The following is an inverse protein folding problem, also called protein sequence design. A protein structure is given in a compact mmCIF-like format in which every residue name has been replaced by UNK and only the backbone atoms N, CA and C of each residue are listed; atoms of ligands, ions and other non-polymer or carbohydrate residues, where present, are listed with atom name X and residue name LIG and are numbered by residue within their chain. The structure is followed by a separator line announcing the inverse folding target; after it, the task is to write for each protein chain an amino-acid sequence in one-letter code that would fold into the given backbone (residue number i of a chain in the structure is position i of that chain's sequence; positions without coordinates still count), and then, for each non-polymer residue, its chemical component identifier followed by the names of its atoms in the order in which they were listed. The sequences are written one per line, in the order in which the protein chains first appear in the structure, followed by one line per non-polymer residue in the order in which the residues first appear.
data_IF_401956427530
#
_entry.id   IF_401956427530
#
_cell.length_a   1.000
_cell.length_b   1.000
_cell.length_c   1.000
_cell.angle_alpha   90.00
_cell.angle_beta   90.00
_cell.angle_gamma   90.00
#
_symmetry.space_group_name_H-M   'P 1'
#
loop_
_entity.id
_entity.type
_entity.pdbx_description
1 polymer ?
#
# COMPACT_ATOMS: atom_id res chain seq x y z
N UNK A 2 4.49 17.09 -3.52
CA UNK A 2 5.53 16.42 -4.36
C UNK A 2 6.16 15.18 -3.70
N UNK A 3 7.45 15.01 -3.97
CA UNK A 3 8.24 13.87 -3.51
C UNK A 3 8.28 13.77 -2.00
N UNK A 4 8.39 14.91 -1.33
CA UNK A 4 8.47 14.90 0.12
C UNK A 4 7.17 14.40 0.74
N UNK A 5 6.05 14.81 0.16
CA UNK A 5 4.74 14.40 0.65
C UNK A 5 4.44 12.96 0.29
N UNK A 6 5.02 12.50 -0.82
CA UNK A 6 4.94 11.09 -1.19
C UNK A 6 5.65 10.21 -0.16
N UNK A 7 6.82 10.65 0.29
CA UNK A 7 7.58 9.91 1.29
C UNK A 7 6.93 9.98 2.67
N UNK A 8 6.32 11.12 2.97
CA UNK A 8 5.51 11.28 4.17
C UNK A 8 4.51 10.14 4.20
N UNK A 9 3.81 9.99 3.08
CA UNK A 9 2.75 9.02 2.91
C UNK A 9 3.27 7.63 3.15
N UNK A 10 4.38 7.28 2.49
CA UNK A 10 5.01 5.97 2.68
C UNK A 10 5.26 5.69 4.15
N UNK A 11 5.81 6.67 4.88
CA UNK A 11 6.07 6.49 6.30
C UNK A 11 4.79 6.14 7.06
N UNK A 12 3.73 6.91 6.82
CA UNK A 12 2.46 6.68 7.52
C UNK A 12 1.90 5.32 7.15
N UNK A 13 1.99 4.95 5.88
CA UNK A 13 1.50 3.66 5.47
C UNK A 13 2.06 2.63 6.43
N UNK A 14 3.37 2.69 6.67
CA UNK A 14 4.05 1.75 7.57
C UNK A 14 3.50 1.83 8.98
N UNK A 15 3.25 3.05 9.44
CA UNK A 15 2.81 3.24 10.80
C UNK A 15 1.42 2.68 11.02
N UNK A 16 0.58 2.78 9.99
CA UNK A 16 -0.77 2.25 10.02
C UNK A 16 -0.74 0.73 10.01
N UNK A 17 0.29 0.17 9.37
CA UNK A 17 0.52 -1.27 9.37
C UNK A 17 0.95 -1.70 10.76
N UNK A 18 1.78 -0.89 11.41
CA UNK A 18 2.28 -1.22 12.74
C UNK A 18 1.16 -1.12 13.75
N UNK A 19 0.17 -0.29 13.44
CA UNK A 19 -0.99 -0.14 14.28
C UNK A 19 -2.04 -1.20 13.96
N UNK A 20 -1.81 -1.98 12.91
CA UNK A 20 -2.76 -2.99 12.44
C UNK A 20 -4.07 -2.36 11.92
N UNK A 21 -4.02 -1.08 11.55
CA UNK A 21 -5.12 -0.46 10.81
C UNK A 21 -5.03 -0.90 9.36
N UNK A 22 -3.79 -1.02 8.88
CA UNK A 22 -3.50 -1.77 7.68
C UNK A 22 -2.99 -3.13 8.14
N UNK A 23 -3.69 -4.19 7.72
CA UNK A 23 -3.40 -5.56 8.17
C UNK A 23 -2.07 -6.08 7.61
N UNK A 24 -1.93 -6.02 6.29
CA UNK A 24 -0.66 -6.22 5.63
C UNK A 24 -0.69 -5.51 4.27
N UNK A 25 0.48 -5.17 3.74
CA UNK A 25 0.55 -4.39 2.51
C UNK A 25 1.77 -4.72 1.66
N UNK A 26 1.65 -4.45 0.37
CA UNK A 26 2.74 -4.58 -0.57
C UNK A 26 2.81 -3.31 -1.39
N UNK A 27 3.96 -2.66 -1.38
CA UNK A 27 4.21 -1.52 -2.25
C UNK A 27 5.35 -1.81 -3.20
N UNK A 28 5.14 -1.55 -4.49
CA UNK A 28 6.18 -1.65 -5.49
C UNK A 28 6.50 -0.23 -5.97
N UNK A 29 7.72 0.23 -5.71
CA UNK A 29 8.09 1.63 -5.99
C UNK A 29 9.41 1.79 -6.74
N UNK A 30 9.82 3.04 -6.92
CA UNK A 30 11.07 3.39 -7.58
C UNK A 30 11.88 4.54 -6.97
N UNK A 31 11.21 5.21 -5.98
CA UNK A 31 11.77 6.40 -5.36
C UNK A 31 13.00 6.31 -4.43
N UNK A 32 13.70 7.43 -4.26
CA UNK A 32 14.94 7.49 -3.47
C UNK A 32 14.77 8.34 -2.20
N UNK A 33 15.15 7.79 -1.05
CA UNK A 33 14.99 8.52 0.21
C UNK A 33 16.34 8.88 0.80
N UNK A 34 16.40 9.96 1.57
CA UNK A 34 17.61 10.26 2.34
C UNK A 34 17.51 9.63 3.73
N UNK A 35 18.60 9.65 4.48
CA UNK A 35 18.70 8.86 5.70
C UNK A 35 17.56 9.10 6.70
N UNK A 36 17.30 10.37 7.00
CA UNK A 36 16.25 10.77 7.94
C UNK A 36 14.91 10.13 7.58
N UNK A 37 14.59 10.18 6.29
CA UNK A 37 13.36 9.61 5.77
C UNK A 37 13.38 8.09 5.93
N UNK A 38 14.46 7.47 5.48
CA UNK A 38 14.61 6.02 5.54
C UNK A 38 14.48 5.49 6.96
N UNK A 39 15.16 6.13 7.90
CA UNK A 39 15.10 5.72 9.30
C UNK A 39 13.72 5.93 9.94
N UNK A 40 13.04 7.01 9.57
CA UNK A 40 11.71 7.25 10.11
C UNK A 40 10.71 6.25 9.55
N UNK A 41 10.89 5.88 8.29
CA UNK A 41 10.09 4.85 7.66
C UNK A 41 10.10 3.54 8.46
N UNK A 42 11.23 3.27 9.08
CA UNK A 42 11.49 2.02 9.77
C UNK A 42 10.95 1.94 11.21
N UNK A 43 10.82 3.08 11.88
CA UNK A 43 10.40 3.07 13.28
C UNK A 43 11.50 2.47 14.15
N UNK A 44 11.10 1.80 15.23
CA UNK A 44 12.04 1.08 16.08
C UNK A 44 11.68 -0.41 16.09
N UNK A 45 12.41 -1.23 15.31
CA UNK A 45 12.16 -2.66 15.32
C UNK A 45 12.66 -3.27 16.61
N UNK A 46 12.36 -4.55 16.79
CA UNK A 46 12.84 -5.30 17.93
C UNK A 46 14.01 -6.16 17.49
N UNK A 47 14.13 -6.29 16.16
CA UNK A 47 15.23 -7.01 15.52
C UNK A 47 15.32 -6.73 14.02
N UNK A 48 16.54 -6.62 13.50
CA UNK A 48 16.77 -6.33 12.09
C UNK A 48 17.67 -7.36 11.43
N UNK A 49 17.45 -7.62 10.15
CA UNK A 49 18.30 -8.46 9.31
C UNK A 49 18.59 -7.71 8.03
N UNK A 50 19.82 -7.77 7.55
CA UNK A 50 20.12 -7.24 6.22
C UNK A 50 20.72 -8.29 5.29
N UNK A 51 20.21 -8.32 4.07
CA UNK A 51 20.54 -9.33 3.07
C UNK A 51 20.91 -8.63 1.77
N UNK A 52 21.89 -9.16 1.05
CA UNK A 52 22.35 -8.56 -0.20
C UNK A 52 22.56 -9.61 -1.29
N UNK A 53 22.14 -9.26 -2.51
CA UNK A 53 22.23 -10.14 -3.67
C UNK A 53 22.32 -9.34 -4.98
N UNK A 54 23.46 -9.43 -5.67
CA UNK A 54 23.68 -8.66 -6.91
C UNK A 54 23.39 -7.17 -6.74
N UNK A 55 23.93 -6.57 -5.68
CA UNK A 55 23.76 -5.14 -5.45
C UNK A 55 22.43 -4.70 -4.84
N UNK A 56 21.48 -5.63 -4.74
CA UNK A 56 20.16 -5.32 -4.17
C UNK A 56 20.05 -5.80 -2.72
N UNK A 57 19.57 -4.91 -1.85
CA UNK A 57 19.44 -5.19 -0.43
C UNK A 57 18.02 -5.53 0.00
N UNK A 58 17.87 -6.56 0.83
CA UNK A 58 16.58 -6.83 1.49
C UNK A 58 16.72 -6.85 3.01
N UNK A 59 16.08 -5.87 3.63
CA UNK A 59 16.04 -5.74 5.07
C UNK A 59 14.76 -6.33 5.63
N UNK A 60 14.89 -7.00 6.77
CA UNK A 60 13.73 -7.57 7.44
C UNK A 60 13.62 -7.07 8.88
N UNK A 61 12.52 -6.39 9.18
CA UNK A 61 12.35 -5.82 10.52
C UNK A 61 11.20 -6.43 11.27
N UNK A 62 11.41 -6.68 12.56
CA UNK A 62 10.41 -7.30 13.41
C UNK A 62 9.91 -6.36 14.47
N UNK A 63 8.61 -6.40 14.70
CA UNK A 63 7.99 -5.58 15.71
C UNK A 63 7.06 -6.46 16.51
N UNK A 64 7.28 -6.47 17.82
CA UNK A 64 6.41 -7.17 18.75
C UNK A 64 5.10 -6.44 18.97
N UNK A 65 4.00 -7.17 18.84
CA UNK A 65 2.67 -6.69 19.21
C UNK A 65 2.04 -7.76 20.12
N UNK A 66 0.76 -7.59 20.48
CA UNK A 66 0.10 -8.53 21.39
C UNK A 66 0.44 -9.96 20.99
N UNK A 67 0.93 -10.74 21.95
CA UNK A 67 1.52 -12.07 21.69
C UNK A 67 0.53 -13.16 21.23
N UNK A 68 0.95 -14.06 20.34
CA UNK A 68 2.30 -14.10 19.76
C UNK A 68 2.40 -13.26 18.46
N UNK A 69 1.48 -12.30 18.30
CA UNK A 69 1.43 -11.46 17.09
C UNK A 69 2.67 -10.59 16.92
N UNK A 70 3.36 -10.79 15.80
CA UNK A 70 4.55 -10.02 15.46
C UNK A 70 4.33 -9.39 14.10
N UNK A 71 4.77 -8.13 13.96
CA UNK A 71 4.75 -7.47 12.66
C UNK A 71 6.12 -7.59 12.01
N UNK A 72 6.11 -7.81 10.70
CA UNK A 72 7.34 -7.90 9.94
C UNK A 72 7.31 -6.99 8.73
N UNK A 73 8.38 -6.23 8.57
CA UNK A 73 8.49 -5.25 7.52
C UNK A 73 9.65 -5.61 6.61
N UNK A 74 9.39 -5.73 5.32
CA UNK A 74 10.44 -6.03 4.35
C UNK A 74 10.73 -4.81 3.47
N UNK A 75 11.98 -4.34 3.46
CA UNK A 75 12.36 -3.21 2.58
C UNK A 75 13.41 -3.60 1.55
N UNK A 76 13.07 -3.42 0.28
CA UNK A 76 14.00 -3.72 -0.80
C UNK A 76 14.54 -2.42 -1.39
N UNK A 77 15.86 -2.27 -1.38
CA UNK A 77 16.50 -1.04 -1.81
C UNK A 77 17.93 -1.22 -2.30
N UNK A 78 18.42 -0.22 -3.04
CA UNK A 78 19.82 -0.17 -3.47
C UNK A 78 20.46 1.05 -2.82
N UNK A 79 21.59 0.85 -2.16
CA UNK A 79 22.32 1.97 -1.55
C UNK A 79 22.81 2.97 -2.61
N UNK A 80 22.78 4.25 -2.26
CA UNK A 80 23.17 5.33 -3.17
C UNK A 80 24.16 6.29 -2.53
N UNK A 81 25.05 6.89 -3.35
CA UNK A 81 25.96 7.89 -2.81
C UNK A 81 25.23 8.96 -2.00
N UNK A 82 25.95 9.56 -1.06
CA UNK A 82 25.43 10.62 -0.18
C UNK A 82 24.35 10.10 0.77
N UNK A 83 24.59 8.90 1.30
CA UNK A 83 23.71 8.28 2.30
C UNK A 83 22.23 8.31 1.87
N UNK A 84 21.99 7.91 0.62
CA UNK A 84 20.65 7.81 0.04
C UNK A 84 20.26 6.34 -0.22
N UNK A 85 18.96 6.07 -0.27
CA UNK A 85 18.45 4.71 -0.45
C UNK A 85 17.30 4.70 -1.44
N UNK A 86 17.47 3.99 -2.54
CA UNK A 86 16.41 3.85 -3.54
C UNK A 86 15.55 2.62 -3.24
N UNK A 87 14.33 2.87 -2.77
CA UNK A 87 13.40 1.80 -2.40
C UNK A 87 12.69 1.21 -3.62
N UNK A 88 12.80 -0.10 -3.79
CA UNK A 88 12.15 -0.81 -4.90
C UNK A 88 10.82 -1.45 -4.51
N UNK A 89 10.69 -1.79 -3.23
CA UNK A 89 9.46 -2.38 -2.69
C UNK A 89 9.39 -2.30 -1.16
N UNK A 90 8.18 -2.14 -0.63
CA UNK A 90 7.95 -2.36 0.80
C UNK A 90 6.82 -3.35 1.02
N UNK A 91 7.02 -4.25 1.98
CA UNK A 91 6.10 -5.32 2.29
C UNK A 91 5.90 -5.43 3.79
N UNK A 92 4.65 -5.51 4.21
CA UNK A 92 4.36 -5.69 5.62
C UNK A 92 3.54 -6.95 5.79
N UNK A 93 3.92 -7.79 6.76
CA UNK A 93 3.22 -9.06 7.02
C UNK A 93 3.11 -9.37 8.51
N UNK A 94 2.19 -10.27 8.85
CA UNK A 94 1.97 -10.69 10.23
C UNK A 94 2.50 -12.08 10.46
N UNK A 95 3.02 -12.33 11.65
CA UNK A 95 3.65 -13.60 11.96
C UNK A 95 3.48 -13.98 13.44
N UNK A 96 3.78 -15.24 13.76
CA UNK A 96 3.81 -15.73 15.14
C UNK A 96 5.20 -16.19 15.60
N UNK B 2 -7.56 10.81 12.30
CA UNK B 2 -8.27 9.51 12.50
C UNK B 2 -8.78 8.87 11.19
N UNK B 3 -9.99 8.31 11.24
CA UNK B 3 -10.54 7.48 10.15
C UNK B 3 -10.70 8.24 8.83
N UNK B 4 -11.02 9.52 8.93
CA UNK B 4 -11.15 10.39 7.76
C UNK B 4 -9.81 10.53 7.03
N UNK B 5 -8.74 10.80 7.79
CA UNK B 5 -7.38 10.95 7.25
C UNK B 5 -6.82 9.63 6.74
N UNK B 6 -7.25 8.54 7.37
CA UNK B 6 -6.93 7.18 6.95
C UNK B 6 -7.50 6.92 5.55
N UNK B 7 -8.73 7.36 5.34
CA UNK B 7 -9.38 7.14 4.06
C UNK B 7 -8.89 8.11 3.01
N UNK B 8 -8.50 9.31 3.43
CA UNK B 8 -7.85 10.25 2.52
C UNK B 8 -6.61 9.58 1.95
N UNK B 9 -5.81 8.98 2.83
CA UNK B 9 -4.58 8.30 2.44
C UNK B 9 -4.88 7.19 1.43
N UNK B 10 -5.84 6.34 1.75
CA UNK B 10 -6.24 5.26 0.86
C UNK B 10 -6.49 5.78 -0.55
N UNK B 11 -7.23 6.88 -0.66
CA UNK B 11 -7.54 7.50 -1.95
C UNK B 11 -6.25 7.89 -2.69
N UNK B 12 -5.36 8.57 -1.97
CA UNK B 12 -4.11 9.05 -2.54
C UNK B 12 -3.25 7.88 -3.02
N UNK B 13 -3.16 6.84 -2.19
CA UNK B 13 -2.46 5.63 -2.55
C UNK B 13 -2.89 5.21 -3.97
N UNK B 14 -4.20 5.12 -4.18
CA UNK B 14 -4.75 4.77 -5.49
C UNK B 14 -4.33 5.75 -6.58
N UNK B 15 -4.34 7.04 -6.25
CA UNK B 15 -4.00 8.09 -7.21
C UNK B 15 -2.55 8.00 -7.67
N UNK B 16 -1.66 7.68 -6.72
CA UNK B 16 -0.23 7.51 -7.00
C UNK B 16 0.04 6.22 -7.77
N UNK B 17 -0.85 5.25 -7.58
CA UNK B 17 -0.89 4.06 -8.42
C UNK B 17 -1.29 4.42 -9.86
N UNK B 18 -2.30 5.27 -9.99
CA UNK B 18 -2.78 5.68 -11.31
C UNK B 18 -1.75 6.55 -12.02
N UNK B 19 -0.92 7.24 -11.23
CA UNK B 19 0.18 8.05 -11.74
C UNK B 19 1.44 7.22 -12.04
N UNK B 20 1.41 5.94 -11.65
CA UNK B 20 2.55 5.03 -11.75
C UNK B 20 3.74 5.50 -10.91
N UNK B 21 3.46 6.30 -9.89
CA UNK B 21 4.46 6.63 -8.88
C UNK B 21 4.54 5.47 -7.89
N UNK B 22 3.39 4.84 -7.66
CA UNK B 22 3.33 3.51 -7.08
C UNK B 22 3.05 2.54 -8.23
N UNK B 23 3.98 1.62 -8.46
CA UNK B 23 3.92 0.74 -9.62
C UNK B 23 2.76 -0.25 -9.53
N UNK B 24 2.70 -0.99 -8.43
CA UNK B 24 1.54 -1.81 -8.10
C UNK B 24 1.49 -1.97 -6.59
N UNK B 25 0.32 -2.28 -6.04
CA UNK B 25 0.20 -2.38 -4.59
C UNK B 25 -0.88 -3.36 -4.15
N UNK B 26 -0.76 -3.82 -2.91
CA UNK B 26 -1.77 -4.63 -2.25
C UNK B 26 -2.01 -4.04 -0.89
N UNK B 27 -3.27 -3.78 -0.57
CA UNK B 27 -3.64 -3.43 0.81
C UNK B 27 -4.62 -4.46 1.31
N UNK B 28 -4.44 -4.86 2.57
CA UNK B 28 -5.40 -5.69 3.28
C UNK B 28 -5.97 -4.88 4.44
N UNK B 29 -7.29 -4.67 4.39
CA UNK B 29 -7.94 -3.74 5.29
C UNK B 29 -9.19 -4.32 5.93
N UNK B 30 -9.81 -3.51 6.80
CA UNK B 30 -11.10 -3.79 7.43
C UNK B 30 -12.05 -2.57 7.51
N UNK B 31 -11.61 -1.41 7.25
CA UNK B 31 -12.45 -0.21 7.26
C UNK B 31 -13.68 -0.03 6.36
N UNK B 32 -14.61 0.83 6.78
CA UNK B 32 -15.85 1.07 6.05
C UNK B 32 -15.92 2.50 5.51
N UNK B 33 -16.23 2.61 4.22
CA UNK B 33 -16.33 3.90 3.52
C UNK B 33 -17.77 4.30 3.26
N UNK B 34 -18.05 5.60 3.25
CA UNK B 34 -19.34 6.06 2.72
C UNK B 34 -19.20 6.29 1.21
N UNK B 35 -20.32 6.54 0.55
CA UNK B 35 -20.37 6.61 -0.92
C UNK B 35 -19.37 7.59 -1.53
N UNK B 36 -19.37 8.84 -1.08
CA UNK B 36 -18.46 9.86 -1.61
C UNK B 36 -16.99 9.47 -1.49
N UNK B 37 -16.63 8.85 -0.36
CA UNK B 37 -15.31 8.28 -0.15
C UNK B 37 -15.02 7.18 -1.17
N UNK B 38 -15.91 6.20 -1.22
CA UNK B 38 -15.73 5.06 -2.11
C UNK B 38 -15.58 5.48 -3.57
N UNK B 39 -16.44 6.38 -4.03
CA UNK B 39 -16.41 6.85 -5.41
C UNK B 39 -15.12 7.61 -5.74
N UNK B 40 -14.66 8.41 -4.79
CA UNK B 40 -13.42 9.19 -4.91
C UNK B 40 -12.22 8.25 -5.03
N UNK B 41 -12.26 7.18 -4.23
CA UNK B 41 -11.24 6.14 -4.24
C UNK B 41 -11.06 5.58 -5.63
N UNK B 42 -12.16 5.51 -6.36
CA UNK B 42 -12.24 4.83 -7.64
C UNK B 42 -11.75 5.68 -8.83
N UNK B 43 -11.92 7.00 -8.74
CA UNK B 43 -11.60 7.89 -9.85
C UNK B 43 -12.56 7.64 -11.00
N UNK B 44 -12.07 7.81 -12.22
CA UNK B 44 -12.86 7.50 -13.42
C UNK B 44 -12.21 6.36 -14.19
N UNK B 45 -12.74 5.13 -14.03
CA UNK B 45 -12.31 4.00 -14.87
C UNK B 45 -12.77 4.16 -16.32
N UNK B 46 -12.22 3.34 -17.20
CA UNK B 46 -12.65 3.29 -18.59
C UNK B 46 -13.59 2.11 -18.79
N UNK B 47 -13.60 1.23 -17.79
CA UNK B 47 -14.58 0.14 -17.68
C UNK B 47 -14.53 -0.51 -16.30
N UNK B 48 -15.69 -0.95 -15.83
CA UNK B 48 -15.77 -1.64 -14.55
C UNK B 48 -16.54 -2.95 -14.62
N UNK B 49 -16.17 -3.88 -13.75
CA UNK B 49 -16.86 -5.17 -13.59
C UNK B 49 -17.18 -5.38 -12.13
N UNK B 50 -18.35 -5.94 -11.86
CA UNK B 50 -18.70 -6.33 -10.49
C UNK B 50 -18.97 -7.83 -10.40
N UNK B 51 -18.36 -8.47 -9.41
CA UNK B 51 -18.58 -9.89 -9.16
C UNK B 51 -18.89 -10.13 -7.68
N UNK B 52 -19.70 -11.16 -7.43
CA UNK B 52 -20.19 -11.46 -6.09
C UNK B 52 -20.12 -12.95 -5.79
N UNK B 53 -19.65 -13.30 -4.59
CA UNK B 53 -19.70 -14.68 -4.10
C UNK B 53 -19.81 -14.75 -2.59
N UNK B 54 -20.86 -15.43 -2.12
CA UNK B 54 -21.20 -15.54 -0.69
C UNK B 54 -21.16 -14.20 0.07
N UNK B 55 -21.83 -13.21 -0.49
CA UNK B 55 -21.94 -11.88 0.10
C UNK B 55 -20.77 -10.95 -0.14
N UNK B 56 -19.68 -11.49 -0.69
CA UNK B 56 -18.42 -10.77 -0.89
C UNK B 56 -18.32 -10.25 -2.31
N UNK B 57 -18.01 -8.97 -2.47
CA UNK B 57 -17.99 -8.38 -3.80
C UNK B 57 -16.58 -8.03 -4.24
N UNK B 58 -16.28 -8.32 -5.51
CA UNK B 58 -15.00 -7.94 -6.08
C UNK B 58 -15.20 -7.12 -7.36
N UNK B 59 -14.77 -5.87 -7.30
CA UNK B 59 -14.88 -4.94 -8.42
C UNK B 59 -13.57 -4.81 -9.16
N UNK B 60 -13.65 -4.75 -10.49
CA UNK B 60 -12.47 -4.64 -11.33
C UNK B 60 -12.53 -3.39 -12.19
N UNK B 61 -11.62 -2.45 -11.95
CA UNK B 61 -11.63 -1.18 -12.69
C UNK B 61 -10.43 -1.03 -13.60
N UNK B 62 -10.69 -0.57 -14.83
CA UNK B 62 -9.62 -0.39 -15.82
C UNK B 62 -9.37 1.09 -16.12
N UNK B 63 -8.10 1.44 -16.26
CA UNK B 63 -7.69 2.81 -16.57
C UNK B 63 -6.63 2.74 -17.65
N UNK B 64 -6.91 3.38 -18.78
CA UNK B 64 -5.95 3.41 -19.88
C UNK B 64 -4.83 4.41 -19.61
N UNK B 65 -3.61 3.99 -19.92
CA UNK B 65 -2.46 4.87 -19.89
C UNK B 65 -1.71 4.64 -21.19
N UNK B 66 -0.51 5.20 -21.28
CA UNK B 66 0.32 5.07 -22.48
C UNK B 66 0.26 3.63 -22.99
N UNK B 67 -0.14 3.47 -24.25
CA UNK B 67 -0.43 2.17 -24.86
C UNK B 67 0.79 1.23 -24.97
N UNK B 68 0.59 -0.07 -24.73
CA UNK B 68 -0.71 -0.63 -24.35
C UNK B 68 -0.86 -0.79 -22.84
N UNK B 69 -0.12 0.03 -22.09
CA UNK B 69 -0.16 -0.01 -20.63
C UNK B 69 -1.53 0.40 -20.08
N UNK B 70 -2.11 -0.51 -19.31
CA UNK B 70 -3.42 -0.32 -18.70
C UNK B 70 -3.25 -0.56 -17.20
N UNK B 71 -3.93 0.27 -16.40
CA UNK B 71 -3.97 0.11 -14.95
C UNK B 71 -5.22 -0.65 -14.55
N UNK B 72 -5.09 -1.56 -13.60
CA UNK B 72 -6.24 -2.29 -13.07
C UNK B 72 -6.30 -2.15 -11.56
N UNK B 73 -7.49 -1.83 -11.06
CA UNK B 73 -7.70 -1.75 -9.62
C UNK B 73 -8.76 -2.74 -9.17
N UNK B 74 -8.43 -3.52 -8.15
CA UNK B 74 -9.33 -4.52 -7.60
C UNK B 74 -9.79 -4.09 -6.22
N UNK B 75 -11.10 -4.01 -6.03
CA UNK B 75 -11.64 -3.65 -4.71
C UNK B 75 -12.57 -4.72 -4.14
N UNK B 76 -12.20 -5.26 -2.99
CA UNK B 76 -12.97 -6.31 -2.33
C UNK B 76 -13.67 -5.68 -1.16
N UNK B 77 -15.00 -5.79 -1.16
CA UNK B 77 -15.84 -5.15 -0.15
C UNK B 77 -17.14 -5.90 0.10
N UNK B 78 -17.77 -5.55 1.22
CA UNK B 78 -19.10 -6.02 1.57
C UNK B 78 -20.03 -4.80 1.69
N UNK B 79 -21.13 -4.81 0.93
CA UNK B 79 -22.10 -3.72 0.98
C UNK B 79 -22.73 -3.62 2.37
N UNK B 80 -22.96 -2.39 2.82
CA UNK B 80 -23.54 -2.14 4.14
C UNK B 80 -24.73 -1.17 4.10
N UNK B 81 -25.66 -1.30 5.06
CA UNK B 81 -26.77 -0.36 5.17
C UNK B 81 -26.32 1.09 5.12
N UNK B 82 -27.18 1.96 4.61
CA UNK B 82 -26.94 3.40 4.51
C UNK B 82 -25.84 3.76 3.50
N UNK B 83 -25.85 3.06 2.37
CA UNK B 83 -24.90 3.29 1.26
C UNK B 83 -23.42 3.32 1.68
N UNK B 84 -23.04 2.38 2.54
CA UNK B 84 -21.65 2.28 2.98
C UNK B 84 -21.01 0.99 2.47
N UNK B 85 -19.68 0.99 2.40
CA UNK B 85 -18.93 -0.15 1.86
C UNK B 85 -17.73 -0.50 2.75
N UNK B 86 -17.73 -1.73 3.26
CA UNK B 86 -16.63 -2.27 4.07
C UNK B 86 -15.57 -2.88 3.14
N UNK B 87 -14.45 -2.17 2.99
CA UNK B 87 -13.34 -2.60 2.14
C UNK B 87 -12.46 -3.63 2.85
N UNK B 88 -12.35 -4.81 2.25
CA UNK B 88 -11.49 -5.89 2.76
C UNK B 88 -10.06 -5.89 2.20
N UNK B 89 -9.93 -5.45 0.95
CA UNK B 89 -8.64 -5.35 0.29
C UNK B 89 -8.69 -4.46 -0.94
N UNK B 90 -7.59 -3.78 -1.21
CA UNK B 90 -7.43 -3.05 -2.47
C UNK B 90 -6.12 -3.48 -3.15
N UNK B 91 -6.20 -3.71 -4.46
CA UNK B 91 -5.09 -4.24 -5.20
C UNK B 91 -4.95 -3.52 -6.53
N UNK B 92 -3.77 -2.98 -6.78
CA UNK B 92 -3.48 -2.31 -8.06
C UNK B 92 -2.46 -3.07 -8.89
N UNK B 93 -2.74 -3.20 -10.19
CA UNK B 93 -1.90 -3.99 -11.07
C UNK B 93 -1.77 -3.39 -12.49
N UNK B 94 -0.70 -3.77 -13.19
CA UNK B 94 -0.45 -3.35 -14.57
C UNK B 94 -0.73 -4.46 -15.58
N UNK B 95 -1.29 -4.08 -16.73
CA UNK B 95 -1.74 -5.03 -17.73
C UNK B 95 -1.56 -4.46 -19.14
N UNK B 96 -1.63 -5.34 -20.15
CA UNK B 96 -1.58 -4.94 -21.57
C UNK B 96 -2.87 -5.32 -22.29
#
# INVERSE_FOLDING_TARGET
GDTHEFHKLLIKVVDLFLEDRIKEFELKLNTTLDELEFEELIGKPDSSNSAENNGIFIDEYSYDASENAIKKLFVEYVRQPEFKYTVLSIKGVNDWVRE
GDTHEFHKLLIKVVDLFLEDRIKEFELKLNTTLDELEFEELIGKPDSSNSAENNGIFIDEYSYDASENAIKKLFVEYVRQPEFKYTVLSIKGVNDWVRE
#
